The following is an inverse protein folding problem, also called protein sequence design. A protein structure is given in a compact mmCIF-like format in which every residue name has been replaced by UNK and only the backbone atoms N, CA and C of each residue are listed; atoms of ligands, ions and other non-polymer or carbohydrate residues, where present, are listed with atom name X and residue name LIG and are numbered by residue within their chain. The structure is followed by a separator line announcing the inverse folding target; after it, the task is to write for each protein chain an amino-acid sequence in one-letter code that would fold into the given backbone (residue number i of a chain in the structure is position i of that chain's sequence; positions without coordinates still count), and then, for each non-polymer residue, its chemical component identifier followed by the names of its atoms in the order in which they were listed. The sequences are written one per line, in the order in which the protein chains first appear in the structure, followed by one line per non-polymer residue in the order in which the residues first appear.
data_IF_901857655643
#
_entry.id   IF_901857655643
#
_cell.length_a   1.000
_cell.length_b   1.000
_cell.length_c   1.000
_cell.angle_alpha   90.00
_cell.angle_beta   90.00
_cell.angle_gamma   90.00
#
_symmetry.space_group_name_H-M   'P 1'
#
loop_
_entity.id
_entity.type
_entity.pdbx_description
1 polymer ?
#
# COMPACT_ATOMS: atom_id res chain seq x y z
N UNK A 1 -2.99 3.58 11.00
CA UNK A 1 -2.78 4.96 10.89
C UNK A 1 -1.18 4.88 10.20
N UNK A 2 -0.63 5.17 8.96
CA UNK A 2 0.35 5.89 8.58
C UNK A 2 0.67 7.57 9.33
N UNK A 3 1.62 7.46 9.31
CA UNK A 3 1.89 8.36 10.50
C UNK A 3 3.52 9.15 9.81
N UNK A 4 3.42 9.93 8.57
CA UNK A 4 4.71 10.54 8.01
C UNK A 4 5.50 11.42 8.44
N UNK A 5 4.75 12.16 9.77
CA UNK A 5 5.48 13.23 10.39
C UNK A 5 6.90 12.84 10.96
N UNK A 6 6.48 11.52 11.49
CA UNK A 6 7.50 10.64 12.46
C UNK A 6 8.77 10.36 11.76
N UNK A 7 8.67 10.73 10.27
CA UNK A 7 10.14 10.45 9.45
C UNK A 7 10.44 11.93 8.82
N UNK A 8 9.56 13.20 8.89
CA UNK A 8 10.04 13.84 8.17
C UNK A 8 9.61 14.04 6.52
N UNK A 9 8.85 13.04 6.24
CA UNK A 9 8.86 12.20 4.73
C UNK A 9 7.56 13.07 3.98
N UNK A 10 8.22 12.88 2.76
CA UNK A 10 7.13 13.66 1.54
C UNK A 10 7.39 12.49 0.51
N UNK A 11 7.60 11.63 0.83
CA UNK A 11 7.46 10.60 -0.53
C UNK A 11 6.38 9.19 0.15
N UNK A 12 5.97 8.28 -0.27
CA UNK A 12 5.38 6.84 -0.16
C UNK A 12 5.65 6.17 -1.18
N UNK A 13 5.99 5.20 -1.14
CA UNK A 13 6.28 3.56 -1.69
C UNK A 13 4.96 3.02 -1.79
N UNK A 14 4.30 2.52 -2.67
CA UNK A 14 3.87 1.59 -3.20
C UNK A 14 4.39 0.48 -3.47
N UNK A 15 4.38 -0.91 -3.29
CA UNK A 15 5.13 -1.92 -3.67
C UNK A 15 4.58 -3.52 -3.41
N UNK A 16 5.32 -4.64 -3.91
CA UNK A 16 5.36 -5.78 -3.11
C UNK A 16 5.92 -5.77 -1.69
N UNK A 17 5.51 -5.84 -0.92
CA UNK A 17 6.40 -6.03 0.62
C UNK A 17 7.74 -7.32 0.72
N UNK A 18 7.10 -7.89 0.06
CA UNK A 18 8.00 -9.21 -0.10
C UNK A 18 9.03 -9.08 -1.34
N UNK A 19 9.51 -8.34 -1.96
CA UNK A 19 10.28 -8.14 -2.77
C UNK A 19 11.02 -6.28 -2.31
N UNK A 20 12.04 -6.79 -3.06
CA UNK A 20 13.19 -5.63 -2.78
C UNK A 20 12.90 -4.48 -4.25
N UNK A 21 13.56 -3.11 -3.88
CA UNK A 21 13.11 -2.10 -4.98
C UNK A 21 13.64 -2.25 -6.40
N UNK A 22 14.03 -3.41 -6.94
CA UNK A 22 14.17 -4.19 -8.20
C UNK A 22 13.17 -4.49 -8.82
N UNK A 23 12.11 -4.27 -8.11
CA UNK A 23 10.67 -4.71 -8.91
C UNK A 23 9.85 -3.57 -9.44
N UNK A 24 8.66 -3.86 -10.18
CA UNK A 24 8.24 -2.82 -10.63
C UNK A 24 7.39 -2.42 -9.17
N UNK A 25 7.88 -0.99 -8.56
CA UNK A 25 7.24 0.13 -7.80
C UNK A 25 6.68 1.03 -7.82
N UNK A 26 5.61 1.74 -7.27
CA UNK A 26 5.43 2.91 -7.82
C UNK A 26 6.08 3.98 -6.34
N UNK A 27 6.57 5.02 -6.89
CA UNK A 27 7.30 5.69 -5.72
C UNK A 27 7.02 6.83 -5.73
N UNK A 28 5.81 7.69 -4.82
CA UNK A 28 5.07 9.42 -4.33
C UNK A 28 5.88 9.81 -4.38
N UNK A 29 5.99 10.78 -4.97
CA UNK A 29 6.37 12.60 -4.42
C UNK A 29 5.52 13.70 -3.74
N UNK A 30 5.87 15.06 -3.52
CA UNK A 30 5.07 15.61 -2.86
C UNK A 30 3.54 15.54 -1.75
N UNK A 31 3.86 14.48 -1.35
CA UNK A 31 3.04 13.71 -0.02
C UNK A 31 2.95 14.55 1.15
N UNK A 32 1.56 15.22 1.79
CA UNK A 32 1.34 15.90 2.55
C UNK A 32 1.98 14.90 3.67
N UNK A 33 2.76 15.67 4.48
CA UNK A 33 2.83 15.40 5.74
C UNK A 33 1.25 15.11 6.98
N UNK A 34 1.80 14.34 7.94
CA UNK A 34 0.86 13.77 9.13
C UNK A 34 0.55 12.10 8.87
N UNK A 35 -1.13 12.48 9.50
CA UNK A 35 -1.35 11.23 9.63
C UNK A 35 -2.52 10.79 8.97
N UNK A 36 -2.25 9.28 8.35
CA UNK A 36 -3.28 8.59 7.45
C UNK A 36 -4.23 7.94 7.80
N UNK A 37 -5.41 7.91 7.72
CA UNK A 37 -6.16 6.72 7.63
C UNK A 37 -6.18 5.63 6.38
N UNK A 38 -6.30 4.56 7.23
CA UNK A 38 -5.95 3.44 5.96
C UNK A 38 -7.14 2.43 6.21
N UNK A 39 -7.72 2.29 4.79
CA UNK A 39 -8.88 2.09 4.44
C UNK A 39 -8.59 0.84 3.57
N UNK A 40 -9.87 -0.15 4.01
CA UNK A 40 -9.89 -1.54 2.75
C UNK A 40 -11.09 -1.48 2.52
N UNK A 41 -11.28 -2.17 1.50
CA UNK A 41 -12.56 -2.40 0.47
C UNK A 41 -12.85 -3.93 0.20
N UNK A 42 -13.86 -4.55 0.82
CA UNK A 42 -14.02 -5.60 0.71
C UNK A 42 -14.90 -5.92 0.15
N UNK A 43 -15.43 -7.07 -0.82
CA UNK A 43 -16.48 -7.21 -1.00
C UNK A 43 -16.06 -9.16 -1.92
N UNK A 44 -17.60 -9.57 -1.76
CA UNK A 44 -18.16 -10.90 -2.45
C UNK A 44 -18.20 -11.16 -3.85
N UNK A 45 -17.25 -11.77 -4.38
CA UNK A 45 -16.91 -12.34 -5.54
C UNK A 45 -17.27 -14.04 -6.06
N UNK A 46 -18.79 -13.98 -5.35
CA UNK A 46 -19.15 -15.25 -6.14
C UNK A 46 -18.11 -16.16 -5.56
N UNK A 47 -18.00 -17.26 -6.23
CA UNK A 47 -17.32 -18.43 -5.57
C UNK A 47 -15.87 -18.85 -4.74
N UNK A 48 -15.22 -17.44 -5.39
CA UNK A 48 -14.07 -16.90 -5.01
C UNK A 48 -14.14 -16.07 -3.56
N UNK A 49 -15.72 -16.16 -2.67
CA UNK A 49 -15.35 -15.71 -1.59
C UNK A 49 -15.51 -13.98 -1.43
N UNK A 50 -15.12 -13.24 -0.12
CA UNK A 50 -14.51 -12.60 0.09
C UNK A 50 -13.64 -12.17 0.09
N UNK A 51 -13.07 -10.71 -0.89
CA UNK A 51 -11.66 -10.19 -1.30
C UNK A 51 -11.01 -9.08 -1.25
N UNK A 52 -10.14 -8.49 -0.88
CA UNK A 52 -9.93 -7.34 -0.74
C UNK A 52 -10.31 -6.67 -2.35
N UNK A 53 -11.22 -5.73 -2.16
CA UNK A 53 -11.24 -4.74 -3.88
C UNK A 53 -10.22 -3.77 -3.88
N UNK A 54 -9.90 -3.11 -3.18
CA UNK A 54 -8.85 -1.95 -2.57
C UNK A 54 -8.31 -1.23 -1.34
N UNK A 55 -7.25 -1.11 -1.49
CA UNK A 55 -6.99 -0.42 -0.53
C UNK A 55 -6.30 0.88 -0.30
N UNK A 56 -6.43 1.98 0.49
CA UNK A 56 -6.06 3.28 0.14
C UNK A 56 -6.09 3.97 1.94
N UNK A 57 -5.24 5.08 1.20
CA UNK A 57 -4.63 6.04 2.75
C UNK A 57 -5.18 7.26 2.13
N UNK A 58 -5.82 7.57 3.12
CA UNK A 58 -6.57 9.30 3.29
C UNK A 58 -5.89 9.93 4.23
N UNK A 59 -5.05 11.24 3.98
CA UNK A 59 -4.87 12.21 5.38
C UNK A 59 -6.37 12.09 6.17
N UNK A 60 -5.40 12.83 6.99
CA UNK A 60 -6.61 12.59 8.30
C UNK A 60 -7.87 14.03 8.60
N UNK A 61 -7.59 14.70 7.37
CA UNK A 61 -7.64 16.23 7.06
C UNK A 61 -8.94 16.22 6.24
N UNK A 62 -9.48 15.00 5.69
CA UNK A 62 -10.06 14.69 4.47
C UNK A 62 -11.10 13.79 4.99
N UNK A 63 -12.13 13.66 4.32
CA UNK A 63 -13.17 13.11 4.74
C UNK A 63 -13.32 11.76 3.77
N UNK A 64 -13.71 10.62 3.87
CA UNK A 64 -13.73 9.59 2.83
C UNK A 64 -14.48 10.02 1.58
N UNK A 65 -15.38 10.65 1.55
CA UNK A 65 -16.44 11.07 0.15
C UNK A 65 -15.04 11.92 -0.36
N UNK A 66 -13.61 12.22 -0.12
CA UNK A 66 -12.54 12.66 -0.96
C UNK A 66 -11.90 11.78 -2.32
N UNK A 67 -11.97 10.31 -1.46
CA UNK A 67 -11.40 9.55 -2.72
C UNK A 67 -12.83 8.93 -3.62
N UNK A 68 -14.01 9.62 -3.50
CA UNK A 68 -15.28 9.25 -4.16
C UNK A 68 -15.13 10.69 -5.97
N UNK A 69 -14.27 11.55 -5.40
CA UNK A 69 -14.38 12.25 -6.71
C UNK A 69 -13.16 11.69 -7.78
N UNK A 70 -12.81 10.52 -7.65
CA UNK A 70 -11.93 10.14 -8.80
C UNK A 70 -10.36 10.20 -8.77
N UNK A 71 -9.59 9.09 -8.53
CA UNK A 71 -8.08 9.60 -8.77
C UNK A 71 -7.55 9.52 -10.02
N UNK A 72 -6.39 10.36 -9.86
CA UNK A 72 -5.43 10.05 -11.19
C UNK A 72 -4.55 9.18 -11.17
N UNK A 73 -4.46 8.37 -12.72
CA UNK A 73 -4.06 6.83 -12.55
C UNK A 73 -2.62 7.77 -12.57
N UNK A 74 -1.75 6.98 -11.57
CA UNK A 74 -0.15 6.97 -11.48
C UNK A 74 0.58 5.85 -11.67
N UNK A 75 -0.23 5.15 -12.84
CA UNK A 75 0.82 3.84 -13.47
C UNK A 75 0.83 2.79 -12.63
N UNK A 76 1.10 1.78 -12.34
CA UNK A 76 0.93 0.26 -12.29
C UNK A 76 2.13 0.20 -10.75
N UNK A 77 1.76 -1.11 -10.39
CA UNK A 77 2.57 -1.75 -9.69
C UNK A 77 2.27 -3.54 -9.74
N UNK A 78 3.46 -3.78 -9.54
CA UNK A 78 3.78 -5.31 -9.72
C UNK A 78 3.92 -6.16 -8.37
N UNK A 79 2.68 -7.03 -8.27
CA UNK A 79 3.13 -7.78 -6.91
C UNK A 79 2.77 -9.70 -7.56
N UNK A 80 3.69 -10.10 -6.61
CA UNK A 80 4.30 -11.55 -6.80
C UNK A 80 3.89 -12.08 -5.77
N UNK A 81 3.63 -11.94 -4.63
CA UNK A 81 3.57 -12.39 -3.27
C UNK A 81 2.32 -12.49 -2.76
N UNK A 82 1.12 -12.08 -3.66
CA UNK A 82 -0.02 -11.73 -3.32
C UNK A 82 -0.36 -10.97 -2.46
N UNK A 83 0.98 -9.63 -2.06
CA UNK A 83 0.62 -8.63 -0.98
C UNK A 83 0.94 -7.65 -1.55
N UNK A 84 0.35 -6.63 -0.84
CA UNK A 84 0.57 -5.06 -1.60
C UNK A 84 0.72 -4.37 -0.16
N UNK A 85 2.03 -2.91 -0.29
CA UNK A 85 2.25 -2.21 0.74
C UNK A 85 2.19 -0.80 0.11
N UNK A 86 1.42 -0.10 0.94
CA UNK A 86 1.82 1.36 1.19
C UNK A 86 2.25 2.12 2.15
N UNK A 87 3.59 2.26 1.62
CA UNK A 87 4.36 2.89 3.07
C UNK A 87 5.03 3.88 2.73
N UNK A 88 5.81 4.88 4.43
CA UNK A 88 6.69 5.79 4.11
C UNK A 88 8.25 5.29 3.05
N UNK A 89 8.60 6.33 2.50
CA UNK A 89 10.16 5.85 2.03
C UNK A 89 10.94 5.59 2.79
N UNK A 90 10.83 6.71 3.80
CA UNK A 90 12.20 6.05 4.82
C UNK A 90 11.83 5.07 5.08
N UNK A 91 10.87 4.38 5.86
CA UNK A 91 10.85 3.46 6.41
C UNK A 91 10.64 2.47 5.95
N UNK A 92 10.82 2.34 4.54
CA UNK A 92 10.25 1.63 3.30
C UNK A 92 12.39 0.97 3.15
N UNK A 93 13.03 2.31 3.03
CA UNK A 93 14.63 2.16 2.64
C UNK A 93 15.28 1.78 3.89
N UNK A 94 14.99 1.76 5.28
CA UNK A 94 15.17 1.26 6.12
C UNK A 94 15.40 -0.19 6.59
N UNK A 95 14.02 -0.77 6.02
CA UNK A 95 13.75 -2.17 6.15
C UNK A 95 13.95 -2.97 4.47
N UNK A 96 13.81 -2.26 3.88
CA UNK A 96 14.23 -3.13 2.32
C UNK A 96 15.70 -2.95 1.42
N UNK A 97 16.00 -2.29 1.72
CA UNK A 97 16.71 -1.40 1.10
C UNK A 97 18.44 -1.64 1.84
N UNK A 98 18.80 -2.68 1.92
CA UNK A 98 20.29 -2.57 2.08
C UNK A 98 21.18 -2.25 3.17
N UNK A 99 21.24 -2.54 4.28
CA UNK A 99 22.55 -2.64 4.63
C UNK A 99 22.28 -4.51 4.69
N UNK A 100 23.35 -4.74 3.75
CA UNK A 100 23.05 -6.58 3.86
C UNK A 100 24.10 -6.95 5.36
N UNK A 101 24.73 -5.88 5.85
CA UNK A 101 25.78 -6.09 6.86
C UNK A 101 24.99 -6.29 8.35
N UNK A 102 24.12 -5.08 8.68
CA UNK A 102 23.43 -4.75 9.66
C UNK A 102 22.53 -5.72 10.47
N UNK A 103 21.46 -5.50 9.70
CA UNK A 103 19.79 -6.54 9.70
C UNK A 103 19.52 -7.70 8.84
N UNK A 104 20.10 -8.86 8.83
CA UNK A 104 19.52 -9.95 8.65
C UNK A 104 18.19 -10.20 9.34
N UNK A 105 18.79 -9.97 10.67
CA UNK A 105 17.04 -9.54 11.48
C UNK A 105 16.11 -8.99 11.89
N UNK A 106 16.03 -7.43 10.67
CA UNK A 106 14.79 -7.14 10.28
C UNK A 106 14.52 -7.73 8.68
N UNK A 107 15.14 -7.77 8.04
CA UNK A 107 14.82 -8.47 6.62
C UNK A 107 13.81 -10.32 7.45
N UNK A 108 14.60 -11.13 8.23
CA UNK A 108 14.14 -12.26 8.67
C UNK A 108 12.36 -11.62 9.36
N UNK A 109 12.73 -10.73 10.48
CA UNK A 109 11.45 -10.20 11.04
C UNK A 109 10.56 -9.66 10.06
N UNK A 110 10.84 -8.95 9.28
CA UNK A 110 10.04 -8.25 8.45
C UNK A 110 9.12 -9.75 7.46
N UNK A 111 9.59 -10.43 6.79
CA UNK A 111 9.21 -11.41 6.21
C UNK A 111 8.34 -12.18 7.12
N UNK A 112 8.57 -12.57 8.17
CA UNK A 112 8.04 -13.96 9.47
C UNK A 112 6.47 -12.73 10.00
N UNK A 113 7.27 -11.41 10.21
CA UNK A 113 6.17 -10.76 11.02
C UNK A 113 5.12 -10.02 10.19
N UNK A 114 5.27 -9.38 8.88
CA UNK A 114 4.17 -8.76 8.10
C UNK A 114 4.56 -9.48 6.50
N UNK A 115 4.89 -10.17 6.17
CA UNK A 115 5.06 -10.21 4.69
C UNK A 115 3.95 -12.36 5.10
N UNK A 116 4.76 -13.20 6.27
CA UNK A 116 3.82 -14.23 6.41
C UNK A 116 2.42 -13.88 6.81
N UNK A 117 2.45 -12.86 7.44
CA UNK A 117 0.94 -11.99 8.00
C UNK A 117 -0.27 -11.84 6.95
N UNK A 118 0.72 -10.81 5.62
CA UNK A 118 -0.44 -9.95 4.33
C UNK A 118 -0.28 -11.44 3.99
N UNK A 119 0.27 -12.24 3.56
CA UNK A 119 -0.27 -13.58 2.65
C UNK A 119 -1.06 -13.80 3.05
N UNK A 120 -1.78 -14.37 4.09
CA UNK A 120 -3.04 -14.49 4.19
C UNK A 120 -4.11 -14.37 4.20
N UNK A 121 -5.08 -15.15 3.29
CA UNK A 121 -6.13 -14.27 2.46
C UNK A 121 -6.90 -13.74 3.31
N UNK A 122 -7.68 -12.40 2.65
CA UNK A 122 -7.86 -11.27 2.80
C UNK A 122 -7.00 -10.57 3.95
N UNK A 123 -6.24 -10.67 4.44
CA UNK A 123 -5.60 -10.23 6.14
C UNK A 123 -4.90 -9.31 5.37
N UNK A 124 -4.87 -7.77 6.40
CA UNK A 124 -4.07 -6.47 6.26
C UNK A 124 -3.63 -6.04 7.68
N UNK A 125 -2.55 -5.01 7.45
CA UNK A 125 -2.05 -4.91 8.44
C UNK A 125 -1.67 -3.13 8.59
N UNK A 126 -2.10 -2.74 9.68
CA UNK A 126 -1.55 -1.02 9.47
C UNK A 126 -0.24 -1.10 10.89
N UNK A 127 0.45 -0.60 10.68
CA UNK A 127 1.46 -0.85 11.59
C UNK A 127 2.79 0.66 11.49
N UNK A 128 3.37 0.51 12.01
CA UNK A 128 4.76 1.33 11.77
C UNK A 128 5.56 1.66 10.25
N UNK A 129 5.40 0.16 10.07
CA UNK A 129 5.89 -0.12 8.68
C UNK A 129 5.04 0.42 7.19
N UNK A 130 3.82 0.83 7.91
CA UNK A 130 2.74 1.24 6.76
C UNK A 130 1.38 0.59 6.67
N UNK A 131 0.99 0.55 5.23
CA UNK A 131 -0.27 -0.67 5.18
C UNK A 131 0.03 -1.14 4.48
N UNK A 132 -0.54 -2.42 5.04
CA UNK A 132 -0.30 -3.79 4.07
C UNK A 132 -1.33 -4.71 3.85
N UNK A 133 -1.53 -5.33 2.79
CA UNK A 133 -2.78 -5.87 2.89
C UNK A 133 -2.68 -6.85 1.36
N UNK A 134 -3.41 -8.23 1.74
CA UNK A 134 -3.52 -8.73 0.85
C UNK A 134 -4.37 -8.39 -0.75
N UNK A 135 -3.77 -8.50 -1.80
CA UNK A 135 -4.02 -7.94 -3.31
C UNK A 135 -4.86 -8.80 -4.43
N UNK A 136 -6.45 -8.73 -3.69
CA UNK A 136 -7.39 -8.99 -4.21
C UNK A 136 -7.50 -11.05 -4.30
N UNK A 137 -7.78 -11.35 -5.98
CA UNK A 137 -7.04 -12.63 -6.01
C UNK A 137 -5.18 -13.04 -6.01
N UNK A 138 -4.54 -12.04 -5.77
CA UNK A 138 -3.20 -12.61 -5.49
C UNK A 138 -2.01 -11.67 -6.77
N UNK A 139 -1.33 -12.65 -7.38
CA UNK A 139 -0.16 -11.70 -8.08
C UNK A 139 -0.94 -11.00 -9.46
N UNK A 140 -0.47 -10.21 -10.15
CA UNK A 140 -0.41 -9.53 -10.77
C UNK A 140 -0.11 -7.87 -10.88
N UNK A 141 -0.53 -7.24 -11.89
CA UNK A 141 -0.15 -5.59 -11.92
C UNK A 141 -1.33 -5.00 -11.79
N UNK A 142 -1.59 -3.87 -10.81
CA UNK A 142 -2.68 -2.90 -10.45
C UNK A 142 -2.29 -2.28 -10.39
N UNK A 143 -3.47 -1.17 -10.69
CA UNK A 143 -3.56 0.25 -10.52
C UNK A 143 -3.65 1.41 -9.40
N UNK A 144 -2.41 2.26 -9.65
CA UNK A 144 -2.39 3.14 -8.65
C UNK A 144 -2.99 4.46 -9.12
N UNK A 145 -3.58 4.74 -8.21
CA UNK A 145 -4.93 6.09 -8.00
C UNK A 145 -4.07 7.35 -6.52
N UNK A 146 -3.61 8.64 -7.10
CA UNK A 146 -3.34 9.66 -6.28
C UNK A 146 -4.44 10.44 -6.45
N UNK A 147 -4.80 11.10 -5.06
CA UNK A 147 -5.70 12.17 -4.71
C UNK A 147 -4.94 13.21 -4.12
N UNK A 148 -4.91 14.30 -4.91
CA UNK A 148 -4.26 15.79 -4.82
C UNK A 148 -5.05 17.03 -4.42
N UNK A 149 -4.53 17.63 -3.48
CA UNK A 149 -5.16 18.86 -2.84
C UNK A 149 -4.07 20.19 -2.53
N UNK A 150 -4.00 21.07 -3.60
CA UNK A 150 -3.24 22.40 -3.17
C UNK A 150 -1.59 21.62 -4.10
N UNK A 151 -1.57 20.89 -4.54
CA UNK A 151 -0.16 20.56 -5.17
C UNK A 151 0.52 19.33 -4.51
N UNK A 152 -0.29 18.82 -3.56
CA UNK A 152 0.45 17.74 -2.75
C UNK A 152 -0.78 16.27 -2.47
N UNK A 153 0.15 15.22 -2.95
CA UNK A 153 -0.97 13.71 -2.79
C UNK A 153 -1.40 13.76 -0.91
N UNK A 154 -2.62 13.21 -1.00
CA UNK A 154 -3.30 13.64 0.16
C UNK A 154 -4.24 11.82 0.48
N UNK A 155 -4.46 11.71 -0.38
CA UNK A 155 -4.48 9.86 -0.90
C UNK A 155 -3.95 9.25 -1.66
N UNK A 156 -3.80 7.92 -1.25
CA UNK A 156 -3.37 6.72 -2.34
C UNK A 156 -4.08 5.64 -2.55
N UNK A 157 -4.75 5.33 -3.26
CA UNK A 157 -5.33 3.82 -3.71
C UNK A 157 -5.06 2.96 -4.77
N UNK A 158 -5.16 1.96 -4.57
CA UNK A 158 -4.27 0.69 -5.48
C UNK A 158 -5.78 -0.04 -5.25
N UNK A 159 -5.99 -0.56 -6.36
CA UNK A 159 -7.78 -1.15 -6.82
C UNK A 159 -6.75 -2.51 -7.75
N UNK A 160 -7.59 -3.46 -6.70
CA UNK A 160 -7.25 -4.84 -6.99
C UNK A 160 -8.12 -5.64 -7.87
N UNK A 161 -9.67 -5.24 -7.97
CA UNK A 161 -10.14 -6.12 -8.68
C UNK A 161 -11.42 -4.45 -8.71
N UNK A 162 -11.38 -4.57 -10.26
CA UNK A 162 -12.74 -3.11 -11.04
C UNK A 162 -13.98 -3.86 -10.29
N UNK A 163 -14.60 -2.70 -10.29
CA UNK A 163 -15.99 -2.94 -10.35
C UNK A 163 -16.85 -3.48 -12.17
N UNK A 164 -15.98 -3.51 -12.85
CA UNK A 164 -16.07 -4.06 -14.17
C UNK A 164 -15.99 -5.68 -14.21
N UNK A 165 -14.98 -5.80 -12.94
CA UNK A 165 -14.86 -7.62 -12.90
C UNK A 165 -15.51 -8.50 -11.84
N UNK A 166 -16.81 -7.68 -11.19
CA UNK A 166 -17.61 -8.25 -10.62
C UNK A 166 -18.62 -8.70 -11.37
N UNK A 167 -18.11 -9.30 -12.49
CA UNK A 167 -19.47 -10.52 -12.83
C UNK A 167 -19.10 -12.06 -12.81
#
# INVERSE_FOLDING_TARGET
TINAEDYGVTEVMVSDPCYDSDSFYNRLYEVLSGNYNCLIRKNKFGNWGVRVQSMAILHTDFEFDFLNKGGYLNGQVAVDSGTMSICDCAYYDKHHINDKDENELDEEWYNKNVCAWACRKNYHIANKLGFISSSGFGDGMYDVYTYSHNGEIVGVEVVFISDEDDE
#
